data_IF_567579683167
#
_entry.id   IF_567579683167
#
_cell.length_a   1.000
_cell.length_b   1.000
_cell.length_c   1.000
_cell.angle_alpha   90.00
_cell.angle_beta   90.00
_cell.angle_gamma   90.00
#
_symmetry.space_group_name_H-M   'P 1'
#
loop_
_entity.id
_entity.type
_entity.pdbx_description
1 polymer ?
#
# COMPACT_ATOMS: atom_id res chain seq x y z
N UNK A 1 7.22 21.66 -4.24
CA UNK A 1 7.60 20.98 -3.56
C UNK A 1 7.11 19.28 -3.54
N UNK A 2 6.14 19.15 -4.69
CA UNK A 2 6.02 17.68 -5.01
C UNK A 2 7.15 17.29 -5.50
N UNK A 3 7.38 17.93 -6.69
CA UNK A 3 8.65 17.34 -7.81
C UNK A 3 9.97 16.91 -7.15
N UNK A 4 10.22 17.12 -6.04
CA UNK A 4 11.72 16.85 -5.25
C UNK A 4 11.02 15.69 -4.62
N UNK A 5 9.90 15.19 -4.27
CA UNK A 5 9.49 14.37 -3.18
C UNK A 5 9.09 13.20 -4.34
N UNK A 6 8.58 13.61 -5.32
CA UNK A 6 8.56 12.74 -6.25
C UNK A 6 9.75 11.73 -7.24
N UNK A 7 11.05 12.63 -7.02
CA UNK A 7 12.11 11.77 -7.12
C UNK A 7 12.76 11.09 -6.47
N UNK A 8 12.15 11.05 -5.18
CA UNK A 8 13.28 10.13 -3.98
C UNK A 8 12.24 9.38 -3.90
N UNK A 9 10.74 9.23 -4.11
CA UNK A 9 10.16 7.91 -4.34
C UNK A 9 9.73 7.23 -5.72
N UNK A 10 10.97 7.80 -6.57
CA UNK A 10 10.36 7.01 -7.87
C UNK A 10 11.04 5.79 -7.92
N UNK A 11 12.20 5.59 -7.24
CA UNK A 11 12.71 4.46 -7.15
C UNK A 11 12.07 2.93 -6.65
N UNK A 12 10.80 3.42 -5.97
CA UNK A 12 10.11 2.30 -5.57
C UNK A 12 11.05 1.45 -4.28
N UNK A 13 12.13 1.62 -4.06
CA UNK A 13 13.30 0.54 -3.97
C UNK A 13 12.94 0.91 -2.13
N UNK A 14 12.47 0.92 -1.59
CA UNK A 14 12.24 1.35 -0.17
C UNK A 14 11.19 0.10 0.30
N UNK A 15 10.83 -0.36 1.76
CA UNK A 15 10.29 -1.36 1.94
C UNK A 15 9.68 -1.54 3.28
N UNK A 16 8.72 -2.17 3.84
CA UNK A 16 8.31 -2.14 5.28
C UNK A 16 9.15 -2.90 6.09
N UNK A 17 9.21 -2.77 7.39
CA UNK A 17 9.60 -4.09 7.78
C UNK A 17 8.51 -4.52 8.36
N UNK A 18 9.01 -5.89 8.51
CA UNK A 18 8.19 -7.26 8.43
C UNK A 18 6.96 -7.06 10.59
N UNK A 19 8.15 -6.80 11.55
CA UNK A 19 7.50 -6.43 12.58
C UNK A 19 6.39 -5.62 12.58
N UNK A 20 6.57 -4.46 11.44
CA UNK A 20 5.26 -3.77 11.20
C UNK A 20 4.37 -3.83 10.78
N UNK A 21 4.21 -5.10 9.76
CA UNK A 21 3.24 -5.48 8.97
C UNK A 21 2.88 -6.61 10.04
N UNK A 22 3.59 -7.48 11.02
CA UNK A 22 2.58 -8.21 11.88
C UNK A 22 1.80 -6.86 13.01
N UNK A 23 2.55 -6.22 13.57
CA UNK A 23 1.91 -4.92 14.26
C UNK A 23 0.24 -4.70 13.90
N UNK A 24 0.63 -4.07 11.81
CA UNK A 24 -0.49 -2.94 11.57
C UNK A 24 -1.63 -4.58 11.61
N UNK A 25 -1.22 -5.59 10.89
CA UNK A 25 -2.34 -6.62 11.18
C UNK A 25 -3.07 -6.77 12.15
N UNK A 26 -2.49 -7.18 13.31
CA UNK A 26 -2.81 -7.36 14.78
C UNK A 26 -3.89 -6.09 15.35
N UNK A 27 -3.65 -4.86 15.01
CA UNK A 27 -4.29 -3.71 15.59
C UNK A 27 -5.68 -3.56 14.94
N UNK A 28 -5.27 -3.84 13.33
CA UNK A 28 -6.75 -3.38 12.09
C UNK A 28 -7.19 -5.01 12.62
N UNK A 29 -6.87 -5.56 13.04
CA UNK A 29 -7.33 -7.15 13.56
C UNK A 29 -8.11 -7.51 11.90
N UNK A 30 -6.94 -7.76 11.01
CA UNK A 30 -7.24 -8.75 9.66
C UNK A 30 -6.16 -9.34 9.14
N UNK A 31 -6.01 -10.32 8.17
CA UNK A 31 -5.09 -11.01 7.93
C UNK A 31 -4.96 -11.00 6.18
N UNK A 32 -4.23 -9.90 5.50
CA UNK A 32 -3.95 -9.97 4.28
C UNK A 32 -3.67 -11.25 3.72
N UNK A 33 -4.32 -11.62 2.85
CA UNK A 33 -3.43 -13.09 2.14
C UNK A 33 -2.35 -13.27 1.06
N UNK A 34 -2.28 -12.35 0.31
CA UNK A 34 -1.91 -11.50 -1.21
C UNK A 34 -1.10 -9.92 -0.65
N UNK A 35 -0.20 -10.12 -1.22
CA UNK A 35 0.86 -8.89 -1.01
C UNK A 35 1.10 -8.33 -3.21
N UNK A 36 0.34 -7.10 -3.47
CA UNK A 36 0.18 -6.84 -4.51
C UNK A 36 1.54 -6.22 -5.25
N UNK A 37 2.10 -5.67 -3.97
CA UNK A 37 3.26 -4.83 -4.89
C UNK A 37 4.44 -5.02 -3.99
N UNK A 38 5.13 -6.55 -3.68
CA UNK A 38 6.10 -6.81 -3.27
C UNK A 38 7.29 -7.46 -4.49
N UNK A 39 8.55 -6.93 -3.82
CA UNK A 39 9.60 -7.55 -4.74
C UNK A 39 9.86 -8.89 -4.10
N UNK A 40 10.11 -9.66 -5.23
CA UNK A 40 11.15 -11.15 -4.90
C UNK A 40 11.53 -11.42 -3.88
N UNK A 41 12.39 -10.26 -3.03
CA UNK A 41 13.51 -10.40 -2.00
C UNK A 41 12.83 -10.65 -0.68
N UNK A 42 11.97 -9.85 -0.41
CA UNK A 42 11.22 -9.27 0.56
C UNK A 42 9.77 -9.56 0.98
N UNK A 43 9.34 -10.78 0.31
CA UNK A 43 7.72 -11.08 0.71
C UNK A 43 7.06 -10.72 2.09
N UNK A 44 6.37 -10.14 2.50
CA UNK A 44 5.79 -10.21 3.67
C UNK A 44 4.73 -10.94 3.98
N UNK A 45 4.35 -11.39 2.44
CA UNK A 45 3.34 -12.60 2.24
C UNK A 45 4.01 -13.68 1.36
N UNK A 46 3.69 -14.84 1.70
CA UNK A 46 3.80 -16.33 0.79
C UNK A 46 3.26 -16.12 -0.86
N UNK A 47 2.30 -15.63 -0.71
CA UNK A 47 1.51 -15.16 -2.03
C UNK A 47 1.79 -13.46 -2.23
N UNK A 48 2.33 -13.32 -3.41
CA UNK A 48 2.80 -11.73 -4.02
C UNK A 48 2.82 -11.89 -5.20
N UNK A 49 2.58 -10.33 -6.17
CA UNK A 49 3.10 -9.88 -7.22
C UNK A 49 3.87 -8.87 -6.85
N UNK A 50 4.82 -8.65 -8.27
CA UNK A 50 5.93 -7.82 -8.46
C UNK A 50 5.50 -7.10 -9.46
N UNK A 51 5.97 -5.70 -9.31
CA UNK A 51 5.84 -4.71 -11.19
C UNK A 51 7.07 -4.65 -11.63
N UNK A 52 8.17 -5.92 -10.96
CA UNK A 52 9.44 -6.07 -11.96
C UNK A 52 9.69 -7.74 -12.53
N UNK A 53 9.53 -7.94 -12.78
CA UNK A 53 9.53 -9.82 -13.06
C UNK A 53 10.86 -10.51 -12.16
N UNK A 54 10.13 -11.56 -12.21
CA UNK A 54 11.39 -12.14 -10.92
C UNK A 54 10.98 -13.47 -10.82
N UNK A 55 11.72 -14.57 -10.76
CA UNK A 55 11.29 -15.95 -10.41
C UNK A 55 10.28 -16.71 -10.08
N UNK A 56 9.57 -16.36 -9.18
CA UNK A 56 8.84 -16.90 -8.33
C UNK A 56 7.35 -15.98 -7.85
N UNK A 57 7.10 -15.09 -9.33
CA UNK A 57 5.71 -14.26 -8.40
C UNK A 57 4.52 -14.89 -9.06
N UNK A 58 3.51 -14.63 -8.31
CA UNK A 58 2.12 -15.05 -8.81
C UNK A 58 1.73 -14.77 -10.85
N UNK A 59 2.46 -13.11 -10.52
CA UNK A 59 2.30 -12.49 -12.05
C UNK A 59 3.54 -10.97 -12.07
N UNK A 60 3.55 -11.32 -12.89
CA UNK A 60 3.95 -9.47 -13.51
C UNK A 60 3.25 -8.45 -13.34
N UNK A 61 3.57 -7.23 -12.95
CA UNK A 61 2.67 -5.90 -13.28
C UNK A 61 1.28 -6.18 -12.44
N UNK A 62 1.14 -6.24 -11.59
CA UNK A 62 0.19 -5.85 -10.85
C UNK A 62 -0.93 -5.32 -11.03
N UNK A 63 -0.72 -3.88 -11.74
CA UNK A 63 -1.61 -3.28 -12.48
C UNK A 63 -2.94 -4.05 -13.54
N UNK A 64 -2.26 -5.13 -14.38
CA UNK A 64 -2.76 -5.33 -15.54
C UNK A 64 -3.32 -6.66 -14.92
N UNK A 65 -3.09 -7.12 -13.77
CA UNK A 65 -3.42 -8.48 -13.08
C UNK A 65 -5.30 -8.47 -12.83
N UNK A 66 -6.07 -9.08 -12.81
CA UNK A 66 -7.43 -9.10 -12.12
C UNK A 66 -6.91 -9.34 -10.61
N UNK A 67 -7.27 -8.13 -9.93
CA UNK A 67 -6.90 -9.01 -8.25
C UNK A 67 -8.32 -9.61 -8.05
N UNK A 68 -8.36 -10.76 -6.86
CA UNK A 68 -9.38 -11.99 -6.73
C UNK A 68 -9.80 -10.83 -5.48
N UNK A 69 -11.26 -11.50 -5.46
CA UNK A 69 -11.75 -11.31 -3.72
C UNK A 69 -11.13 -11.58 -2.59
N UNK A 70 -9.89 -11.46 -2.42
CA UNK A 70 -9.45 -11.54 -1.28
C UNK A 70 -8.55 -10.25 -0.63
N UNK A 71 -8.74 -10.42 0.62
CA UNK A 71 -8.17 -8.99 1.17
C UNK A 71 -6.54 -9.08 0.91
N UNK A 72 -5.88 -7.72 0.08
CA UNK A 72 -4.83 -7.72 -0.06
C UNK A 72 -3.90 -6.59 0.25
N UNK A 73 -2.74 -7.13 0.59
CA UNK A 73 -1.72 -5.68 1.17
C UNK A 73 -1.21 -4.86 -0.13
N UNK A 74 -1.72 -3.65 -0.11
CA UNK A 74 -0.70 -3.14 -0.99
C UNK A 74 -0.07 -2.00 -0.40
N UNK A 75 1.60 -2.39 -0.30
CA UNK A 75 2.44 -1.07 -0.85
C UNK A 75 3.00 -0.57 -1.91
N UNK A 76 2.17 0.36 -2.73
CA UNK A 76 2.97 0.67 -3.88
C UNK A 76 3.98 1.80 -3.53
N UNK A 77 4.55 1.61 -4.88
CA UNK A 77 5.81 2.76 -5.29
C UNK A 77 4.66 4.58 -5.00
N UNK A 78 4.68 5.73 -4.72
CA UNK A 78 3.92 6.90 -4.57
C UNK A 78 3.60 7.12 -5.55
N UNK A 79 4.34 7.64 -7.01
CA UNK A 79 3.56 7.30 -8.09
C UNK A 79 2.57 6.73 -8.69
N UNK A 80 2.51 5.24 -8.17
CA UNK A 80 1.46 4.47 -8.47
C UNK A 80 -0.05 4.61 -8.05
N UNK A 81 0.01 5.36 -6.60
CA UNK A 81 -1.03 5.35 -5.52
C UNK A 81 -2.75 5.81 -6.82
N UNK A 82 -2.03 6.68 -7.42
CA UNK A 82 -3.42 7.27 -8.29
C UNK A 82 -3.94 6.12 -9.16
N UNK A 83 -3.13 5.50 -10.02
CA UNK A 83 -3.18 3.80 -10.84
C UNK A 83 -4.00 2.96 -9.57
N UNK A 84 -3.45 2.99 -8.68
CA UNK A 84 -3.79 1.63 -7.34
C UNK A 84 -4.93 2.13 -7.05
N UNK A 85 -5.54 2.98 -6.47
CA UNK A 85 -6.43 3.56 -6.39
C UNK A 85 -7.81 3.81 -7.35
N UNK A 86 -7.61 3.53 -8.40
CA UNK A 86 -8.35 3.91 -10.13
C UNK A 86 -8.83 2.12 -9.85
N UNK A 87 -7.77 1.60 -10.10
CA UNK A 87 -8.21 -0.29 -9.99
C UNK A 87 -8.77 -1.01 -8.67
N UNK A 88 -8.51 -0.31 -7.62
CA UNK A 88 -9.35 -0.14 -6.54
C UNK A 88 -10.66 -0.10 -6.65
N UNK A 89 -11.13 0.89 -7.09
CA UNK A 89 -12.59 1.23 -7.29
C UNK A 89 -12.72 0.41 -8.14
N UNK A 90 -12.62 0.70 -9.82
CA UNK A 90 -12.98 -0.33 -10.49
C UNK A 90 -13.65 -1.71 -10.56
N UNK A 91 -12.26 -2.42 -9.59
CA UNK A 91 -12.48 -4.18 -9.29
C UNK A 91 -13.59 -3.89 -8.03
N UNK A 92 -13.66 -3.04 -7.00
CA UNK A 92 -14.18 -3.27 -5.83
C UNK A 92 -14.14 -4.13 -5.32
N UNK A 93 -12.32 -3.96 -4.87
CA UNK A 93 -12.07 -5.05 -4.19
C UNK A 93 -12.08 -4.47 -2.40
N UNK A 94 -11.75 -5.37 -1.61
CA UNK A 94 -11.14 -5.10 -0.27
C UNK A 94 -9.73 -5.04 -0.21
N UNK A 95 -9.33 -4.25 0.80
CA UNK A 95 -7.73 -4.00 0.48
C UNK A 95 -6.93 -3.16 1.93
N UNK A 96 -5.78 -3.22 2.20
CA UNK A 96 -5.71 -2.63 3.16
C UNK A 96 -4.08 -1.76 2.36
N UNK A 97 -3.96 -0.76 2.61
CA UNK A 97 -3.04 0.11 1.05
C UNK A 97 -2.51 1.09 2.38
N UNK A 98 -0.80 0.87 2.20
CA UNK A 98 0.45 1.93 3.21
C UNK A 98 0.56 3.19 2.13
N UNK A 99 0.14 4.16 2.08
CA UNK A 99 0.46 5.19 2.17
C UNK A 99 0.62 6.22 3.19
N UNK A 100 1.80 7.46 2.32
CA UNK A 100 2.43 8.69 2.76
C UNK A 100 0.92 10.02 3.32
N UNK A 101 1.10 10.12 4.79
CA UNK A 101 0.04 11.09 4.76
C UNK A 101 0.45 12.59 4.06
N UNK A 102 -0.03 12.95 3.05
CA UNK A 102 0.44 13.58 2.12
C UNK A 102 -0.53 14.53 1.75
N UNK A 103 -1.42 15.94 2.46
CA UNK A 103 -2.46 16.41 2.27
C UNK A 103 -2.56 17.08 0.60
N UNK A 104 -1.56 17.75 0.29
CA UNK A 104 -1.33 18.40 -0.73
C UNK A 104 -1.38 17.73 -2.15
N UNK A 105 -1.76 15.75 -1.69
CA UNK A 105 -1.71 15.04 -2.62
C UNK A 105 -3.30 14.91 -3.46
N UNK A 106 -3.14 14.95 -4.41
CA UNK A 106 -4.92 14.68 -4.91
C UNK A 106 -5.70 12.78 -3.88
N UNK A 107 -4.17 12.11 -4.77
CA UNK A 107 -4.89 10.39 -3.97
C UNK A 107 -4.48 10.66 -2.22
N UNK A 108 -4.58 11.76 -1.82
CA UNK A 108 -4.67 11.42 -0.22
C UNK A 108 -5.56 12.20 0.06
N UNK A 109 -6.72 12.87 -0.59
CA UNK A 109 -8.12 13.25 -0.24
C UNK A 109 -8.99 12.26 -0.39
N UNK A 110 -8.81 11.29 -1.84
CA UNK A 110 -9.57 10.22 -2.20
C UNK A 110 -8.81 8.92 -0.44
N UNK A 111 -8.10 8.70 -0.45
CA UNK A 111 -7.75 7.45 0.85
C UNK A 111 -8.60 7.92 2.02
N UNK A 112 -8.52 9.70 2.23
CA UNK A 112 -9.12 10.32 3.96
C UNK A 112 -10.57 9.66 3.22
N UNK A 113 -10.99 9.95 2.52
CA UNK A 113 -12.28 9.97 2.23
C UNK A 113 -13.37 8.92 1.77
N UNK A 114 -12.47 7.61 1.04
CA UNK A 114 -12.83 6.39 1.12
C UNK A 114 -12.87 5.45 1.82
N UNK A 115 -12.05 5.44 2.66
CA UNK A 115 -11.71 4.22 3.43
C UNK A 115 -12.75 3.82 4.46
N UNK A 116 -12.78 2.90 5.00
CA UNK A 116 -13.76 2.17 6.16
C UNK A 116 -13.04 2.49 7.50
N UNK A 117 -11.76 2.16 7.08
CA UNK A 117 -10.92 2.40 8.77
C UNK A 117 -9.93 2.67 8.48
N UNK A 118 -9.05 3.59 9.14
CA UNK A 118 -7.56 4.01 9.16
C UNK A 118 -6.62 3.82 10.48
N UNK A 119 -5.08 3.62 10.01
CA UNK A 119 -4.36 3.42 11.23
C UNK A 119 -3.18 3.97 10.84
N UNK A 120 -3.09 5.14 12.00
CA UNK A 120 -1.78 5.49 12.05
C UNK A 120 -0.61 4.87 12.22
N UNK A 121 0.68 5.07 11.54
CA UNK A 121 1.50 4.18 11.82
C UNK A 121 2.65 5.03 12.30
N UNK A 122 3.89 5.48 11.73
CA UNK A 122 4.62 6.74 12.49
C UNK A 122 5.47 7.11 11.11
N UNK A 123 6.75 7.85 11.53
CA UNK A 123 7.30 8.56 10.78
C UNK A 123 8.34 7.54 9.68
N UNK A 124 7.93 7.76 8.39
CA UNK A 124 8.39 6.82 7.31
C UNK A 124 10.37 6.37 7.84
N UNK A 125 11.03 7.31 8.10
CA UNK A 125 12.62 6.59 8.23
C UNK A 125 12.19 5.53 9.79
N UNK A 126 11.36 5.47 10.75
CA UNK A 126 11.00 4.40 11.86
C UNK A 126 10.80 3.13 10.88
N UNK A 127 9.81 2.96 10.24
CA UNK A 127 8.54 2.07 9.31
C UNK A 127 9.53 1.41 8.55
N UNK A 128 9.76 2.29 7.65
CA UNK A 128 10.20 1.95 6.07
C UNK A 128 12.09 1.29 6.18
N UNK A 129 12.36 0.48 5.41
CA UNK A 129 13.72 0.22 4.96
C UNK A 129 14.25 0.60 3.61
N UNK A 130 15.28 1.24 3.44
CA UNK A 130 15.64 1.23 2.07
C UNK A 130 16.02 0.45 1.49
N UNK A 131 16.15 0.08 0.12
CA UNK A 131 16.61 -0.70 -0.49
C UNK A 131 18.06 -0.55 -1.20
N UNK A 132 18.55 -1.60 -2.08
CA UNK A 132 19.41 -1.49 -1.98
C UNK A 132 20.43 -0.44 -3.42
N UNK A 133 19.56 0.27 -4.37
CA UNK A 133 19.56 0.72 -5.09
C UNK A 133 19.58 2.84 -4.48
N UNK A 134 18.68 2.76 -3.24
CA UNK A 134 18.00 3.97 -2.88
C UNK A 134 19.88 4.06 -1.61
N UNK A 135 20.37 2.98 -1.52
CA UNK A 135 21.49 3.31 -0.91
C UNK A 135 22.51 3.53 -1.59
N UNK A 136 22.48 2.38 -2.55
CA UNK A 136 24.08 3.19 -3.28
C UNK A 136 23.70 4.43 -4.00
N UNK A 137 22.38 4.74 -4.31
CA UNK A 137 22.52 6.06 -4.99
C UNK A 137 23.21 7.69 -3.58
N UNK A 138 23.28 7.13 -2.18
CA UNK A 138 23.05 8.44 -1.38
C UNK A 138 21.47 9.18 -1.55
N UNK A 139 20.64 8.44 -1.69
CA UNK A 139 18.97 8.76 -1.68
C UNK A 139 18.71 8.29 -0.20
N UNK A 140 17.56 9.65 0.71
CA UNK A 140 17.04 9.11 2.01
C UNK A 140 15.22 8.68 1.49
N UNK A 141 15.02 8.13 2.25
CA UNK A 141 13.38 7.47 1.66
C UNK A 141 12.57 8.79 2.10
N UNK A 142 11.32 9.33 1.53
CA UNK A 142 10.60 10.15 1.40
C UNK A 142 10.54 10.36 3.02
N UNK A 143 10.12 11.85 3.09
CA UNK A 143 9.42 12.48 4.24
C UNK A 143 8.12 12.27 4.89
N UNK A 144 7.97 11.77 6.18
CA UNK A 144 6.65 11.90 6.25
C UNK A 144 5.72 11.01 7.01
N UNK A 145 4.36 11.19 7.70
CA UNK A 145 3.85 9.93 8.59
C UNK A 145 3.23 8.90 7.54
N UNK A 146 3.49 7.86 8.08
CA UNK A 146 2.51 7.12 7.17
C UNK A 146 1.55 6.17 7.74
N UNK A 147 0.56 5.45 6.89
CA UNK A 147 -0.94 5.80 7.27
C UNK A 147 -1.20 3.93 6.31
N UNK A 148 -1.93 3.02 7.24
CA UNK A 148 -2.41 2.01 6.82
C UNK A 148 -3.72 2.67 6.66
N UNK A 149 -4.36 2.14 5.20
CA UNK A 149 -5.98 2.54 4.75
C UNK A 149 -6.43 1.02 4.76
N UNK A 150 -7.98 1.05 5.24
CA UNK A 150 -8.82 -0.23 4.98
C UNK A 150 -9.34 0.65 3.79
N UNK A 151 -9.41 0.36 3.05
CA UNK A 151 -10.49 0.81 1.47
C UNK A 151 -11.27 -0.57 1.25
N UNK A 152 -12.78 -0.56 1.78
CA UNK A 152 -13.68 -1.46 1.48
C UNK A 152 -14.74 -0.80 0.42
N UNK A 153 -14.99 -1.38 -0.44
CA UNK A 153 -15.53 -1.39 -1.59
C UNK A 153 -16.58 -2.53 -2.16
N UNK A 154 -16.33 -3.58 -1.15
CA UNK A 154 -17.26 -4.75 -1.59
C UNK A 154 -18.95 -4.50 -1.50
N UNK A 155 -20.08 -4.24 -2.33
CA UNK A 155 -21.13 -4.24 -2.01
C UNK A 155 -21.65 -4.86 -0.69
N UNK A 156 -21.40 -5.98 -0.61
CA UNK A 156 -22.07 -7.06 0.65
C UNK A 156 -21.82 -6.40 1.72
N UNK A 157 -21.17 -4.54 1.96
CA UNK A 157 -21.22 -4.56 3.66
C UNK A 157 -21.27 -3.24 3.56
N UNK A 158 -21.84 -2.37 2.57
CA UNK A 158 -22.88 -1.25 2.80
C UNK A 158 -24.29 -1.31 3.80
N UNK A 159 -24.77 -2.50 3.51
CA UNK A 159 -26.06 -2.14 4.58
C UNK A 159 -25.84 -2.37 6.49
N UNK A 160 -24.41 -2.62 6.55
CA UNK A 160 -24.56 -2.59 8.42
C UNK A 160 -24.41 -1.25 8.80
N UNK A 161 -24.26 -0.40 8.46
CA UNK A 161 -23.94 1.09 8.63
C UNK A 161 -25.26 1.91 8.50
N UNK A 162 -26.18 1.78 8.52
CA UNK A 162 -27.47 2.20 9.19
C UNK A 162 -28.25 1.72 9.49
N UNK A 163 -27.78 1.93 11.13
CA UNK A 163 -28.86 1.60 12.45
C UNK A 163 -27.91 1.53 13.05
N UNK A 164 -27.61 2.27 14.08
CA UNK A 164 -27.99 2.19 16.08
C UNK A 164 -27.85 4.02 15.72
N UNK A 165 -29.28 3.80 16.90
CA UNK A 165 -30.10 5.15 17.41
C UNK A 165 -28.99 5.91 18.64
#
# INVERSE_FOLDING_TARGET
MADALSRLSRAGDYQLKEKIFRQTCLQMNLKPTTDLFSQHFNYLLPRFMSTIGGHREIAIDALNQTWKKELSWIHPPIPLLPAVLKKIREEQIETMIIAPLWPGQIWYTELVNENARSLMLDWSNEFLEPGISLIKKNLKLFPGKICCFLMDRSPEKREDSQEIF
#
